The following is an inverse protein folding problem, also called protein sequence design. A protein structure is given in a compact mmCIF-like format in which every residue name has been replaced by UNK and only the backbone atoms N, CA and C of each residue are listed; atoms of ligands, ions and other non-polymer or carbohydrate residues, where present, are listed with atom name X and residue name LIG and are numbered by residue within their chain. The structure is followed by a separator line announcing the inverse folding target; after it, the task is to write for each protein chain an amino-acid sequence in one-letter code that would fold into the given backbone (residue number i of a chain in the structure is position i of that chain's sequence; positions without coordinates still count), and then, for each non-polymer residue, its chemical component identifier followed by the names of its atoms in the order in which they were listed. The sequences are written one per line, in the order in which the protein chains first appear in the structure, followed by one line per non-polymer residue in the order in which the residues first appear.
data_IF_588062409759
#
_entry.id   IF_588062409759
#
_cell.length_a   1.000
_cell.length_b   1.000
_cell.length_c   1.000
_cell.angle_alpha   90.00
_cell.angle_beta   90.00
_cell.angle_gamma   90.00
#
_symmetry.space_group_name_H-M   'P 1'
#
loop_
_entity.id
_entity.type
_entity.pdbx_description
1 polymer ?
#
# COMPACT_ATOMS: atom_id res chain seq x y z
N UNK A 1 -18.22 22.11 -11.98
CA UNK A 1 -18.05 23.32 -11.92
C UNK A 1 -17.74 23.84 -10.11
N UNK A 2 -17.65 23.28 -9.17
CA UNK A 2 -16.89 23.25 -8.00
C UNK A 2 -15.20 22.49 -8.53
N UNK A 3 -15.40 21.69 -9.73
CA UNK A 3 -13.52 21.51 -9.69
C UNK A 3 -13.19 22.19 -10.37
N UNK A 4 -13.66 23.43 -11.04
CA UNK A 4 -13.01 24.39 -11.42
C UNK A 4 -11.93 24.94 -10.47
N UNK A 5 -12.51 25.08 -9.12
CA UNK A 5 -11.70 25.78 -7.96
C UNK A 5 -11.60 25.14 -7.57
N UNK A 6 -10.94 23.76 -7.16
CA UNK A 6 -10.23 23.30 -6.05
C UNK A 6 -9.21 22.59 -7.10
N UNK A 7 -9.06 23.51 -7.81
CA UNK A 7 -7.67 22.50 -8.76
C UNK A 7 -6.66 23.36 -9.05
N UNK A 8 -7.23 24.97 -8.19
CA UNK A 8 -6.03 25.73 -8.54
C UNK A 8 -5.22 25.80 -6.94
N UNK A 9 -4.18 25.94 -7.23
CA UNK A 9 -2.75 25.44 -6.51
C UNK A 9 -2.31 23.85 -6.77
N UNK A 10 -3.03 23.30 -7.46
CA UNK A 10 -2.23 21.56 -7.13
C UNK A 10 -2.84 20.92 -6.58
N UNK A 11 -4.20 21.48 -5.35
CA UNK A 11 -4.25 20.29 -4.52
C UNK A 11 -5.66 19.67 -5.69
N UNK A 12 -5.46 18.53 -4.58
CA UNK A 12 -6.98 17.69 -5.10
C UNK A 12 -7.93 18.29 -4.57
N UNK A 13 -9.00 17.86 -4.84
CA UNK A 13 -10.55 18.33 -4.56
C UNK A 13 -11.03 17.70 -3.70
N UNK A 14 -12.10 18.05 -3.18
CA UNK A 14 -13.17 17.30 -2.43
C UNK A 14 -13.27 15.90 -3.51
N UNK A 15 -13.90 16.15 -4.48
CA UNK A 15 -14.56 15.31 -5.50
C UNK A 15 -13.50 14.50 -5.44
N UNK A 16 -12.38 14.47 -6.16
CA UNK A 16 -11.33 13.82 -6.18
C UNK A 16 -10.65 12.94 -5.22
N UNK A 17 -10.71 13.12 -4.49
CA UNK A 17 -10.49 12.50 -2.62
C UNK A 17 -11.44 11.47 -2.45
N UNK A 18 -12.83 11.96 -3.01
CA UNK A 18 -13.57 11.25 -2.47
C UNK A 18 -13.35 9.76 -3.20
N UNK A 19 -13.39 10.16 -4.89
CA UNK A 19 -13.04 8.80 -5.89
C UNK A 19 -11.67 8.19 -5.44
N UNK A 20 -10.78 8.62 -4.84
CA UNK A 20 -9.86 7.70 -4.69
C UNK A 20 -10.03 6.97 -3.40
N UNK A 21 -10.74 7.21 -2.46
CA UNK A 21 -11.11 6.96 -1.70
C UNK A 21 -12.47 5.58 -2.00
N UNK A 22 -13.14 5.86 -2.88
CA UNK A 22 -13.98 4.99 -3.39
C UNK A 22 -13.20 4.01 -4.00
N UNK A 23 -12.40 4.06 -5.26
CA UNK A 23 -11.45 3.32 -5.76
C UNK A 23 -10.62 2.29 -4.95
N UNK A 24 -9.79 2.74 -3.88
CA UNK A 24 -9.48 1.87 -2.53
C UNK A 24 -10.19 0.97 -2.03
N UNK A 25 -11.79 1.74 -1.69
CA UNK A 25 -12.84 0.34 -1.13
C UNK A 25 -12.82 -0.42 -1.97
N UNK A 26 -13.01 -0.03 -3.35
CA UNK A 26 -13.64 -1.08 -4.54
C UNK A 26 -12.36 -2.07 -4.68
N UNK A 27 -10.98 -1.28 -4.49
CA UNK A 27 -9.75 -2.44 -4.78
C UNK A 27 -10.08 -3.79 -3.31
N UNK A 28 -10.26 -3.55 -1.96
CA UNK A 28 -10.45 -3.97 -1.35
C UNK A 28 -11.37 -5.30 -1.29
N UNK A 29 -12.38 -4.79 -1.76
CA UNK A 29 -13.82 -5.94 -2.17
C UNK A 29 -13.26 -6.83 -3.26
N UNK A 30 -12.68 -6.16 -4.49
CA UNK A 30 -12.10 -7.23 -5.10
C UNK A 30 -11.16 -7.94 -4.92
N UNK A 31 -10.22 -7.16 -3.76
CA UNK A 31 -9.52 -8.57 -3.49
C UNK A 31 -9.68 -9.46 -2.97
N UNK A 32 -10.96 -9.67 -2.53
CA UNK A 32 -11.24 -10.93 -1.37
C UNK A 32 -11.02 -10.70 -0.05
N UNK A 33 -11.24 -11.69 0.98
CA UNK A 33 -10.57 -12.15 1.96
C UNK A 33 -9.39 -13.22 2.17
N UNK A 34 -8.66 -12.80 3.01
CA UNK A 34 -7.30 -13.63 3.36
C UNK A 34 -7.74 -15.10 3.06
N UNK A 35 -9.09 -15.50 3.89
CA UNK A 35 -9.06 -16.86 4.30
C UNK A 35 -9.45 -17.52 3.15
N UNK A 36 -11.05 -16.95 2.14
CA UNK A 36 -11.14 -16.92 0.88
C UNK A 36 -9.82 -17.08 0.31
N UNK A 37 -9.04 -16.33 -0.39
CA UNK A 37 -8.11 -16.80 -1.39
C UNK A 37 -6.60 -17.28 -1.01
N UNK A 38 -6.24 -17.03 0.13
CA UNK A 38 -5.21 -17.67 1.19
C UNK A 38 -5.36 -18.58 2.34
N UNK A 39 -6.29 -19.52 2.31
CA UNK A 39 -6.70 -20.31 3.21
C UNK A 39 -5.52 -21.11 3.96
N UNK A 40 -4.43 -21.32 2.92
CA UNK A 40 -2.97 -21.93 4.03
C UNK A 40 -2.20 -21.07 4.45
N UNK A 41 -3.00 -19.75 4.69
CA UNK A 41 -2.38 -18.28 5.34
C UNK A 41 -2.73 -18.09 6.82
N UNK A 42 -2.01 -18.30 8.07
CA UNK A 42 -2.23 -18.08 9.19
C UNK A 42 -2.35 -16.42 9.81
N UNK A 43 -1.37 -15.72 8.75
CA UNK A 43 -1.01 -14.68 9.36
C UNK A 43 -0.11 -13.97 8.13
N UNK A 44 0.24 -12.90 8.44
CA UNK A 44 1.15 -11.75 7.39
C UNK A 44 1.68 -10.82 8.02
N UNK A 45 2.99 -10.49 8.38
CA UNK A 45 3.19 -9.23 8.91
C UNK A 45 4.06 -8.28 7.92
N UNK A 46 4.10 -7.24 7.48
CA UNK A 46 5.06 -6.59 7.00
C UNK A 46 5.38 -5.27 7.63
N UNK A 47 6.98 -5.21 8.20
CA UNK A 47 7.57 -4.06 8.85
C UNK A 47 8.22 -3.40 7.82
N UNK A 48 7.78 -2.14 7.83
CA UNK A 48 8.55 -1.07 7.03
C UNK A 48 9.24 0.21 7.46
N UNK A 49 9.86 0.40 6.34
CA UNK A 49 10.51 2.09 7.28
C UNK A 49 10.34 3.07 5.99
N UNK A 50 9.58 3.99 6.15
CA UNK A 50 9.32 5.22 5.34
C UNK A 50 9.92 5.75 5.02
N UNK A 51 10.70 6.37 4.10
CA UNK A 51 11.67 7.22 3.59
C UNK A 51 11.01 7.92 3.01
N UNK A 52 11.06 9.30 2.93
CA UNK A 52 10.73 10.54 2.26
C UNK A 52 11.70 11.32 1.48
N UNK A 53 11.74 11.38 0.69
CA UNK A 53 12.72 12.10 0.05
C UNK A 53 12.82 13.67 0.15
N UNK A 54 14.19 14.38 0.53
CA UNK A 54 14.06 15.81 1.05
C UNK A 54 13.94 15.93 2.59
N UNK A 55 13.57 15.15 3.13
CA UNK A 55 13.21 15.05 4.73
C UNK A 55 13.99 13.87 5.15
N UNK A 56 15.28 14.35 6.62
CA UNK A 56 16.19 13.25 7.13
C UNK A 56 15.27 12.84 8.34
N UNK A 57 14.25 11.92 7.93
CA UNK A 57 13.12 11.25 8.28
C UNK A 57 12.84 9.93 8.64
N UNK A 58 13.01 8.89 9.34
CA UNK A 58 12.19 7.49 8.72
C UNK A 58 11.53 7.15 9.35
N UNK A 59 10.25 6.71 8.79
CA UNK A 59 9.10 6.40 10.39
C UNK A 59 8.64 4.58 10.14
N UNK A 60 8.90 4.36 11.04
CA UNK A 60 8.49 2.91 11.19
C UNK A 60 6.79 2.40 11.05
N UNK A 61 5.87 1.80 10.25
CA UNK A 61 5.39 1.15 10.05
C UNK A 61 5.08 -0.73 10.28
N UNK A 62 4.01 -0.70 10.98
CA UNK A 62 4.00 -2.12 10.80
C UNK A 62 2.14 -2.42 10.37
N UNK A 63 2.14 -3.27 9.33
CA UNK A 63 0.58 -3.79 8.61
C UNK A 63 0.60 -5.40 9.05
N UNK A 64 -0.43 -5.16 9.46
CA UNK A 64 -1.04 -6.86 9.70
C UNK A 64 -2.18 -7.65 8.76
N UNK A 65 -1.91 -9.24 8.45
CA UNK A 65 -2.97 -9.44 7.80
C UNK A 65 -3.48 -10.85 8.29
N UNK A 66 -4.97 -10.54 8.62
CA UNK A 66 -5.49 -11.74 9.65
C UNK A 66 -5.93 -12.36 8.30
N UNK A 67 -6.98 -13.87 8.78
CA UNK A 67 -7.52 -15.02 8.04
C UNK A 67 -8.96 -13.63 7.82
N UNK A 68 -9.29 -12.19 8.30
CA UNK A 68 -10.54 -11.94 8.21
C UNK A 68 -10.08 -10.39 7.58
N UNK A 69 -8.82 -10.54 7.05
CA UNK A 69 -8.28 -9.28 6.58
C UNK A 69 -8.86 -9.36 4.78
N UNK A 70 -8.81 -8.39 4.15
CA UNK A 70 -8.92 -8.07 3.06
C UNK A 70 -7.25 -8.29 2.27
N UNK A 71 -7.12 -9.35 1.52
CA UNK A 71 -6.27 -9.63 0.53
C UNK A 71 -5.44 -8.36 -0.08
N UNK A 72 -5.59 -7.56 0.33
CA UNK A 72 -4.89 -6.01 -0.77
C UNK A 72 -3.71 -5.91 -0.29
N UNK A 73 -2.36 -6.28 -1.07
CA UNK A 73 -0.75 -5.85 -0.14
C UNK A 73 -0.51 -5.02 -0.96
N UNK A 74 -1.10 -3.80 -0.88
CA UNK A 74 -0.98 -2.70 -1.22
C UNK A 74 -0.79 -1.24 0.41
N UNK A 75 0.45 -1.07 0.06
CA UNK A 75 0.35 -0.31 1.44
C UNK A 75 0.46 1.73 0.59
N UNK A 76 -0.62 2.98 1.43
CA UNK A 76 -0.63 3.95 0.88
C UNK A 76 0.53 4.58 1.15
N UNK A 77 0.68 5.67 0.00
CA UNK A 77 1.66 6.45 0.54
C UNK A 77 1.94 7.54 1.78
N UNK A 78 2.97 7.91 2.18
CA UNK A 78 2.00 8.99 3.75
C UNK A 78 2.75 10.15 3.43
N UNK A 79 2.86 10.52 2.10
CA UNK A 79 2.77 11.53 1.87
C UNK A 79 1.78 12.13 1.54
N UNK A 80 1.04 12.99 1.96
CA UNK A 80 -0.39 14.05 2.14
C UNK A 80 -0.96 14.26 0.62
N UNK A 81 -0.08 14.40 -0.02
CA UNK A 81 0.20 14.97 -1.47
C UNK A 81 -0.05 13.82 -2.60
N UNK A 82 0.14 12.81 -2.28
CA UNK A 82 0.36 11.32 -3.08
C UNK A 82 -1.03 10.59 -2.96
N UNK A 83 -2.39 10.74 -3.48
CA UNK A 83 -3.39 9.78 -3.44
C UNK A 83 -3.87 9.11 -4.04
N UNK A 84 -2.94 8.74 -5.19
CA UNK A 84 -2.88 7.62 -6.36
C UNK A 84 -1.72 6.61 -5.80
N UNK A 85 -0.44 7.17 -5.55
CA UNK A 85 0.61 6.35 -5.22
C UNK A 85 0.33 5.48 -4.60
N UNK A 86 1.52 4.50 -4.13
CA UNK A 86 1.40 3.72 -3.04
C UNK A 86 2.59 2.66 -2.89
N UNK A 87 3.04 1.78 -2.72
CA UNK A 87 3.66 0.49 -2.59
C UNK A 87 3.06 -1.17 -2.43
N UNK A 88 3.18 -1.68 -3.81
CA UNK A 88 2.02 -2.59 -4.22
C UNK A 88 3.03 -3.74 -3.71
N UNK A 89 3.24 -4.32 -3.11
CA UNK A 89 3.61 -6.10 -2.72
C UNK A 89 2.53 -7.12 -3.32
N UNK A 90 1.82 -7.09 -3.82
CA UNK A 90 1.15 -7.92 -4.64
C UNK A 90 2.04 -9.53 -4.72
N UNK A 91 2.81 -9.34 -6.37
CA UNK A 91 3.59 -9.96 -6.55
C UNK A 91 4.46 -10.92 -5.92
N UNK A 92 5.20 -10.01 -4.81
CA UNK A 92 6.07 -10.64 -4.24
C UNK A 92 5.13 -11.35 -2.95
N UNK A 93 4.39 -11.06 -2.65
CA UNK A 93 3.60 -11.71 -1.34
C UNK A 93 2.73 -13.09 -2.15
N UNK A 94 2.41 -12.81 -3.03
CA UNK A 94 1.21 -13.96 -4.02
C UNK A 94 3.12 -15.27 -3.94
N UNK A 95 3.63 -14.52 -4.47
CA UNK A 95 4.73 -15.64 -5.11
C UNK A 95 5.43 -16.20 -4.48
N UNK A 96 5.71 -15.38 -2.74
CA UNK A 96 6.00 -16.19 -1.29
C UNK A 96 5.58 -17.18 -0.95
N UNK A 97 3.79 -16.99 -1.13
CA UNK A 97 2.52 -18.09 -0.19
C UNK A 97 2.99 -19.18 -1.74
N UNK A 98 2.83 -18.95 -2.82
CA UNK A 98 3.33 -19.80 -4.45
C UNK A 98 4.27 -20.98 -3.77
N UNK A 99 5.54 -20.41 -3.31
CA UNK A 99 6.66 -20.67 -3.39
C UNK A 99 6.60 -21.88 -1.53
N UNK A 100 5.64 -21.13 -0.66
CA UNK A 100 5.47 -21.38 0.65
C UNK A 100 7.08 -20.50 1.51
N UNK A 101 7.19 -19.64 0.84
CA UNK A 101 8.24 -18.82 1.32
C UNK A 101 8.10 -17.81 2.56
N UNK A 102 8.40 -18.07 3.84
CA UNK A 102 8.34 -17.29 5.07
C UNK A 102 8.82 -16.16 5.25
N UNK A 103 9.71 -15.40 4.74
CA UNK A 103 10.46 -13.88 4.67
C UNK A 103 11.04 -13.93 3.56
N UNK A 104 11.02 -12.80 3.43
CA UNK A 104 11.14 -11.30 2.60
C UNK A 104 11.48 -10.54 2.88
N UNK A 105 12.39 -9.35 2.51
CA UNK A 105 12.79 -8.14 2.60
C UNK A 105 13.28 -7.63 0.86
N UNK A 106 13.17 -6.15 1.07
CA UNK A 106 13.56 -5.45 -0.20
C UNK A 106 12.90 -4.08 -0.12
N UNK A 107 12.91 -3.31 -0.99
CA UNK A 107 12.81 -1.94 -1.19
C UNK A 107 11.93 -1.77 -1.96
N UNK A 108 10.83 -0.60 -1.95
CA UNK A 108 10.31 -0.32 -2.91
C UNK A 108 10.43 1.18 -3.20
N UNK A 109 10.08 1.53 -4.20
CA UNK A 109 9.62 3.12 -4.81
C UNK A 109 8.17 3.34 -4.82
N UNK A 110 7.38 4.87 -4.31
CA UNK A 110 6.12 5.16 -4.75
C UNK A 110 6.09 5.25 -5.88
N UNK A 111 4.58 4.69 -6.25
CA UNK A 111 3.74 4.50 -7.97
C UNK A 111 3.31 6.01 -8.34
N UNK A 112 2.98 6.41 -7.17
CA UNK A 112 2.50 8.19 -7.81
C UNK A 112 2.85 8.90 -8.30
N UNK A 113 2.06 9.18 -9.72
CA UNK A 113 2.93 10.50 -10.30
C UNK A 113 2.71 11.95 -9.98
N UNK A 114 1.49 12.34 -8.72
CA UNK A 114 1.07 13.51 -8.45
C UNK A 114 2.01 14.32 -7.69
N UNK A 115 3.19 13.72 -7.57
CA UNK A 115 4.33 14.48 -7.15
C UNK A 115 5.54 14.14 -8.27
N UNK A 116 6.94 14.50 -7.60
CA UNK A 116 8.04 14.40 -8.49
C UNK A 116 8.23 12.85 -8.05
N UNK A 117 8.92 12.11 -9.37
CA UNK A 117 8.98 10.72 -8.97
C UNK A 117 10.23 10.45 -7.71
N UNK A 118 10.04 9.17 -7.25
CA UNK A 118 10.30 9.12 -5.83
C UNK A 118 10.86 9.68 -4.93
N UNK A 119 9.40 10.15 -4.68
CA UNK A 119 8.87 11.33 -3.78
C UNK A 119 9.45 10.20 -2.65
N UNK A 120 9.05 9.28 -2.59
CA UNK A 120 9.31 8.46 -1.11
C UNK A 120 9.67 6.79 -1.33
N UNK A 121 10.40 6.37 -0.45
CA UNK A 121 10.60 4.81 -0.74
C UNK A 121 10.23 4.63 0.63
N UNK A 122 10.38 2.69 0.94
CA UNK A 122 9.85 2.06 1.97
C UNK A 122 11.30 1.02 1.71
N UNK A 123 11.70 0.33 2.68
CA UNK A 123 12.56 -0.85 3.16
C UNK A 123 11.64 -1.52 4.07
N UNK A 124 11.38 -2.80 3.53
CA UNK A 124 10.21 -3.88 4.43
C UNK A 124 10.82 -5.03 4.22
N UNK A 125 10.29 -5.75 4.95
CA UNK A 125 10.38 -7.14 5.45
C UNK A 125 8.99 -7.52 5.25
N UNK A 126 8.56 -8.70 4.58
CA UNK A 126 7.77 -9.66 4.95
C UNK A 126 7.45 -10.73 5.74
N UNK A 127 6.73 -11.07 6.51
CA UNK A 127 6.83 -12.46 7.50
C UNK A 127 5.48 -13.46 7.49
N UNK A 128 5.87 -14.42 7.02
CA UNK A 128 4.46 -14.69 6.66
C UNK A 128 4.09 -16.59 7.58
N UNK A 129 3.18 -16.73 8.16
CA UNK A 129 2.83 -17.55 8.89
C UNK A 129 1.77 -18.50 8.17
N UNK A 130 1.88 -19.79 8.04
CA UNK A 130 1.38 -20.80 7.50
C UNK A 130 0.87 -21.93 8.32
N UNK A 131 -0.20 -22.29 8.10
CA UNK A 131 -1.30 -22.93 9.12
C UNK A 131 -0.39 -24.57 8.90
#
# INVERSE_FOLDING_TARGET
VEEAFSLKGGKMNYSMKKAAREEKQQRKLDAGFMEAQFPEVAGIVISMIYNQRGIQKSMPRVVNFFPGSYALFRVDCLNKECVDGGFDLSQLITGMIRNHKEAAKGDLICEGNSTSASHSTIAYEVAIQYT
#
